data_IF_145097392094
#
_entry.id   IF_145097392094
#
_cell.length_a   1.000
_cell.length_b   1.000
_cell.length_c   1.000
_cell.angle_alpha   90.00
_cell.angle_beta   90.00
_cell.angle_gamma   90.00
#
_symmetry.space_group_name_H-M   'P 1'
#
loop_
_entity.id
_entity.type
_entity.pdbx_description
1 polymer ?
#
# COMPACT_ATOMS: atom_id res chain seq x y z
N UNK A 1 -0.25 -1.75 26.80
CA UNK A 1 -0.99 -2.30 25.70
C UNK A 1 -0.42 -1.99 23.98
N UNK A 2 -0.11 -3.00 23.20
CA UNK A 2 0.19 -2.31 22.07
C UNK A 2 -0.35 -2.99 21.02
N UNK A 3 -1.13 -2.38 20.35
CA UNK A 3 -2.05 -2.63 18.97
C UNK A 3 -1.77 -2.15 17.75
N UNK A 4 -1.78 -3.20 16.71
CA UNK A 4 -1.11 -2.79 15.39
C UNK A 4 -2.76 -2.58 14.45
N UNK A 5 -2.37 -1.09 14.18
CA UNK A 5 -3.28 -0.80 13.27
C UNK A 5 -3.19 -0.31 11.51
N UNK A 6 -3.93 -1.52 10.90
CA UNK A 6 -3.16 -1.75 9.01
C UNK A 6 -4.24 -0.86 8.73
N UNK A 7 -4.01 -0.11 7.53
CA UNK A 7 -4.82 0.42 6.53
C UNK A 7 -4.13 0.20 5.18
N UNK A 8 -5.01 -0.03 4.12
CA UNK A 8 -4.89 -0.85 3.01
C UNK A 8 -5.12 0.74 1.76
N UNK A 9 -3.76 1.25 0.99
CA UNK A 9 -4.41 2.60 0.48
C UNK A 9 -4.31 1.55 -1.12
N UNK A 10 -5.33 1.75 -1.79
CA UNK A 10 -4.68 1.44 -3.38
C UNK A 10 -4.69 2.79 -4.31
N UNK A 11 -3.35 2.71 -4.61
CA UNK A 11 -2.79 3.75 -5.68
C UNK A 11 -2.80 3.37 -7.35
N UNK A 12 -3.53 4.11 -7.82
CA UNK A 12 -3.58 4.05 -9.55
C UNK A 12 -3.40 5.16 -10.28
N UNK A 13 -2.90 5.32 -11.17
CA UNK A 13 -2.13 6.05 -12.53
C UNK A 13 -2.84 5.86 -13.49
N UNK A 14 -3.06 6.75 -14.26
CA UNK A 14 -2.91 6.60 -16.08
C UNK A 14 -2.01 6.96 -16.51
N UNK A 15 -0.94 6.77 -17.06
CA UNK A 15 -0.04 7.60 -18.40
C UNK A 15 0.12 6.53 -19.70
N UNK A 16 0.42 7.86 -20.33
CA UNK A 16 0.31 8.15 -21.84
C UNK A 16 1.72 7.50 -22.54
N UNK A 17 1.84 6.42 -22.85
CA UNK A 17 3.08 5.37 -23.64
C UNK A 17 2.37 4.90 -24.80
N UNK A 18 3.61 4.69 -25.72
CA UNK A 18 3.67 4.21 -26.75
C UNK A 18 3.37 2.39 -26.86
N UNK A 19 3.50 1.81 -25.74
CA UNK A 19 4.26 0.49 -25.57
C UNK A 19 3.64 0.16 -23.83
N UNK A 20 3.83 -1.09 -23.01
CA UNK A 20 3.55 -1.29 -22.02
C UNK A 20 5.05 -0.97 -21.34
N UNK A 21 6.29 -1.43 -21.49
CA UNK A 21 7.42 -0.93 -21.20
C UNK A 21 7.26 0.76 -21.33
N UNK A 22 7.36 1.18 -21.70
CA UNK A 22 7.05 3.08 -21.11
C UNK A 22 6.16 3.47 -20.63
N UNK A 23 5.34 2.76 -20.56
CA UNK A 23 4.09 2.69 -19.48
C UNK A 23 4.51 2.53 -17.87
N UNK A 24 4.90 1.34 -17.50
CA UNK A 24 5.88 1.31 -16.57
C UNK A 24 6.81 1.69 -15.98
N UNK A 25 7.89 2.37 -16.94
CA UNK A 25 8.77 3.29 -16.82
C UNK A 25 8.47 4.58 -16.65
N UNK A 26 7.50 5.02 -16.96
CA UNK A 26 6.76 6.48 -16.96
C UNK A 26 5.75 6.30 -15.57
N UNK A 27 5.59 4.79 -15.00
CA UNK A 27 4.34 5.18 -13.75
C UNK A 27 5.77 5.24 -12.66
N UNK A 28 6.84 4.00 -12.97
CA UNK A 28 7.76 4.42 -11.60
C UNK A 28 8.50 5.41 -11.48
N UNK A 29 8.84 6.38 -12.03
CA UNK A 29 8.84 7.93 -12.37
C UNK A 29 8.21 8.51 -11.53
N UNK A 30 6.93 8.76 -11.21
CA UNK A 30 5.54 9.28 -11.03
C UNK A 30 5.67 8.93 -9.39
N UNK A 31 5.46 10.29 -8.65
CA UNK A 31 5.43 10.05 -6.77
C UNK A 31 3.73 9.57 -6.73
N UNK A 32 3.54 8.48 -5.72
CA UNK A 32 2.88 7.68 -5.06
C UNK A 32 1.75 8.71 -4.85
N UNK A 33 2.21 9.85 -4.56
CA UNK A 33 1.71 10.93 -4.13
C UNK A 33 0.63 12.04 -5.51
N UNK A 34 1.27 11.64 -6.51
CA UNK A 34 0.74 11.96 -7.48
C UNK A 34 -0.86 11.46 -8.36
N UNK A 35 -1.06 9.84 -8.14
CA UNK A 35 -1.32 8.99 -8.01
C UNK A 35 -2.93 8.72 -7.86
N UNK A 36 -4.06 8.40 -8.11
CA UNK A 36 -5.15 8.58 -7.98
C UNK A 36 -5.16 7.73 -6.83
N UNK A 37 -5.14 7.81 -5.78
CA UNK A 37 -5.72 7.10 -4.80
C UNK A 37 -6.79 6.72 -4.05
N UNK A 38 -7.48 5.35 -4.21
CA UNK A 38 -8.67 5.14 -3.36
C UNK A 38 -8.54 4.65 -2.50
N UNK A 39 -9.16 5.10 -0.98
CA UNK A 39 -8.55 4.43 0.33
C UNK A 39 -9.56 3.48 0.16
N UNK A 40 -9.65 2.27 0.28
CA UNK A 40 -10.32 1.10 0.85
C UNK A 40 -10.28 0.75 1.99
N UNK A 41 -11.23 1.14 2.69
CA UNK A 41 -11.10 1.54 4.05
C UNK A 41 -11.30 -0.71 4.67
N UNK A 42 -10.23 -1.12 4.88
CA UNK A 42 -10.10 -2.42 5.63
C UNK A 42 -9.07 -1.77 7.27
N UNK A 43 -9.98 -1.31 8.05
CA UNK A 43 -9.68 -1.26 9.02
C UNK A 43 -9.03 -2.08 10.20
N UNK A 44 -8.25 -2.87 10.63
CA UNK A 44 -8.21 -3.88 11.52
C UNK A 44 -7.36 -3.63 12.19
N UNK A 45 -7.89 -3.52 13.89
CA UNK A 45 -7.54 -3.28 14.93
C UNK A 45 -7.03 -4.22 15.75
N UNK A 46 -5.77 -5.01 15.98
CA UNK A 46 -5.99 -6.33 16.53
C UNK A 46 -4.80 -5.95 17.69
N UNK A 47 -4.99 -6.78 18.76
CA UNK A 47 -3.81 -6.37 19.76
C UNK A 47 -2.49 -7.03 19.43
N UNK A 48 -1.44 -6.76 19.30
CA UNK A 48 -0.01 -7.04 18.89
C UNK A 48 -0.21 -8.22 19.08
N UNK A 49 0.18 -9.06 20.35
CA UNK A 49 0.06 -10.47 20.39
C UNK A 49 -0.50 -11.02 19.83
N UNK A 50 -1.53 -11.09 19.33
CA UNK A 50 -2.64 -11.58 18.40
C UNK A 50 -2.33 -11.47 17.18
N UNK A 51 -1.57 -10.64 16.34
CA UNK A 51 -1.65 -10.24 14.75
C UNK A 51 -0.47 -11.33 14.09
N UNK A 52 -0.85 -11.99 13.43
CA UNK A 52 0.16 -12.60 12.32
C UNK A 52 0.90 -12.20 12.01
N UNK A 53 0.97 -11.06 11.63
CA UNK A 53 1.96 -9.32 11.62
C UNK A 53 2.82 -9.22 12.32
N UNK A 54 2.85 -9.88 13.52
CA UNK A 54 3.26 -9.07 14.84
C UNK A 54 5.03 -9.43 14.30
N UNK A 55 5.75 -8.03 14.62
CA UNK A 55 7.18 -8.37 14.05
C UNK A 55 7.95 -9.19 15.48
N UNK A 56 7.60 -9.57 15.92
CA UNK A 56 8.07 -9.85 18.02
C UNK A 56 7.72 -11.40 18.48
N UNK A 57 6.62 -12.08 17.30
CA UNK A 57 6.35 -13.40 17.35
C UNK A 57 7.14 -14.43 17.01
N UNK A 58 8.66 -14.09 16.45
CA UNK A 58 9.56 -15.04 15.76
C UNK A 58 10.95 -14.70 16.57
N UNK A 59 10.95 -13.94 17.61
CA UNK A 59 11.83 -14.09 18.91
C UNK A 59 11.96 -14.84 20.23
#
# INVERSE_FOLDING_TARGET
>A
MKFLVSHEVLYRTTVEASNEKEAADAAEDLPYEEWDSSTTTREDVVPLEESPLNPMAGG
#
